data_IF_266597819659
#
_entry.id   IF_266597819659
#
_cell.length_a   1.000
_cell.length_b   1.000
_cell.length_c   1.000
_cell.angle_alpha   90.00
_cell.angle_beta   90.00
_cell.angle_gamma   90.00
#
_symmetry.space_group_name_H-M   'P 1'
#
loop_
_entity.id
_entity.type
_entity.pdbx_description
1 polymer ?
#
# COMPACT_ATOMS: atom_id res chain seq x y z
N UNK A 1 15.89 -32.42 -6.26
CA UNK A 1 15.12 -33.07 -4.52
C UNK A 1 14.16 -32.23 -3.85
N UNK A 2 13.14 -32.80 -3.76
CA UNK A 2 11.74 -31.80 -3.01
C UNK A 2 12.40 -32.03 -1.86
N UNK A 3 11.95 -30.78 -1.19
CA UNK A 3 12.29 -30.69 0.71
C UNK A 3 10.65 -29.83 0.43
N UNK A 4 9.72 -31.22 1.71
CA UNK A 4 8.36 -30.38 2.06
C UNK A 4 8.66 -29.63 3.40
N UNK A 5 8.45 -28.88 3.46
CA UNK A 5 8.56 -27.95 4.48
C UNK A 5 7.05 -28.06 5.40
N UNK A 6 7.07 -28.68 6.81
CA UNK A 6 5.65 -28.86 7.33
C UNK A 6 5.14 -28.10 8.12
N UNK A 7 4.77 -27.40 8.04
CA UNK A 7 3.40 -26.35 8.86
C UNK A 7 3.08 -26.82 10.12
N UNK A 8 4.01 -25.92 11.38
CA UNK A 8 3.62 -26.33 12.99
C UNK A 8 2.41 -25.37 13.30
N UNK A 9 1.15 -25.91 13.44
CA UNK A 9 -0.37 -25.31 13.99
C UNK A 9 0.11 -25.08 15.12
N UNK A 10 0.39 -24.02 15.99
CA UNK A 10 -0.29 -23.51 17.12
C UNK A 10 -1.48 -23.26 17.69
N UNK A 11 -2.58 -23.57 18.01
CA UNK A 11 -3.76 -23.27 18.72
C UNK A 11 -3.57 -22.47 19.90
N UNK A 12 -4.17 -21.38 19.62
CA UNK A 12 -4.16 -20.65 21.28
C UNK A 12 -5.29 -19.91 21.21
N UNK A 13 -6.29 -19.75 21.88
CA UNK A 13 -7.67 -19.94 21.49
C UNK A 13 -8.44 -18.10 21.55
N UNK A 14 -8.91 -17.61 20.98
CA UNK A 14 -10.15 -16.84 20.83
C UNK A 14 -9.66 -15.56 19.77
N UNK A 15 -10.28 -15.92 18.85
CA UNK A 15 -10.42 -15.15 17.92
C UNK A 15 -8.95 -15.19 16.68
N UNK A 16 -8.84 -16.24 15.99
CA UNK A 16 -8.38 -16.12 14.75
C UNK A 16 -8.65 -15.24 13.50
N UNK A 17 -8.87 -14.35 13.37
CA UNK A 17 -8.64 -13.85 12.35
C UNK A 17 -7.77 -14.05 11.44
N UNK A 18 -8.34 -14.98 10.45
CA UNK A 18 -7.68 -15.83 9.26
C UNK A 18 -8.01 -14.38 8.26
N UNK A 19 -6.39 -13.43 8.72
CA UNK A 19 -5.81 -13.01 8.08
C UNK A 19 -5.25 -14.20 6.68
N UNK A 20 -6.37 -13.98 5.79
CA UNK A 20 -6.03 -14.30 4.42
C UNK A 20 -4.78 -13.61 4.29
N UNK A 21 -3.29 -13.83 4.13
CA UNK A 21 -2.32 -13.50 3.94
C UNK A 21 -2.92 -13.66 2.49
N UNK A 22 -3.44 -12.72 1.87
CA UNK A 22 -3.43 -11.94 0.31
C UNK A 22 -1.71 -12.10 0.04
N UNK A 23 -1.22 -12.81 -0.96
CA UNK A 23 -0.50 -12.63 -1.01
C UNK A 23 0.14 -11.29 -2.22
N UNK A 24 1.33 -10.47 -1.57
CA UNK A 24 1.44 -9.33 -2.47
C UNK A 24 1.46 -9.72 -3.91
N UNK A 25 2.01 -10.74 -4.31
CA UNK A 25 2.02 -11.18 -5.43
C UNK A 25 0.70 -11.14 -6.23
N UNK A 26 -0.60 -10.56 -5.72
CA UNK A 26 -1.70 -10.92 -6.53
C UNK A 26 -1.99 -9.21 -7.29
N UNK A 27 -1.38 -8.10 -6.60
CA UNK A 27 -1.15 -6.94 -7.15
C UNK A 27 -1.00 -6.76 -9.04
N UNK A 28 -2.27 -6.35 -9.57
CA UNK A 28 -2.01 -6.26 -11.02
C UNK A 28 -1.04 -5.01 -11.68
N UNK A 29 -0.23 -5.04 -12.55
CA UNK A 29 0.30 -4.27 -13.21
C UNK A 29 -0.10 -3.14 -13.71
N UNK A 30 -0.01 -1.95 -13.33
CA UNK A 30 -0.73 -0.91 -13.85
C UNK A 30 0.17 0.94 -13.85
N UNK A 31 -0.01 1.38 -14.37
CA UNK A 31 0.69 2.78 -13.72
C UNK A 31 -0.65 3.50 -13.40
N UNK A 32 -0.93 4.63 -12.86
CA UNK A 32 -1.47 4.97 -11.81
C UNK A 32 -1.45 6.31 -11.46
N UNK A 33 -2.89 7.62 -11.66
CA UNK A 33 -2.32 8.71 -11.21
C UNK A 33 -2.02 9.05 -9.81
N UNK A 34 -0.54 9.78 -10.33
CA UNK A 34 0.29 10.03 -8.77
C UNK A 34 -0.77 10.26 -7.65
N UNK A 35 -0.68 8.97 -6.52
CA UNK A 35 -1.81 8.82 -5.68
C UNK A 35 -0.93 9.29 -4.23
N UNK A 36 -1.09 10.58 -3.12
CA UNK A 36 -0.60 10.40 -2.16
C UNK A 36 -0.90 8.65 -1.16
N UNK A 37 -0.19 7.84 -0.65
CA UNK A 37 -0.11 6.97 0.19
C UNK A 37 0.75 7.18 1.46
N UNK A 38 0.24 6.45 2.80
CA UNK A 38 1.31 6.27 3.99
C UNK A 38 1.94 5.14 4.24
N UNK A 39 2.92 5.07 4.47
CA UNK A 39 3.69 3.99 4.86
C UNK A 39 3.41 3.65 5.87
N UNK A 40 3.16 2.21 6.12
CA UNK A 40 2.76 2.22 8.02
C UNK A 40 4.41 1.46 8.20
N UNK A 41 4.57 2.78 8.87
CA UNK A 41 6.37 1.73 9.24
C UNK A 41 5.86 1.86 11.29
N UNK A 42 6.23 0.74 11.90
CA UNK A 42 6.63 0.96 13.13
C UNK A 42 7.52 1.91 13.42
N UNK A 43 8.00 2.37 14.49
CA UNK A 43 8.70 3.61 15.11
C UNK A 43 10.19 3.00 14.82
N UNK A 44 11.16 3.75 14.16
CA UNK A 44 12.36 2.50 13.95
C UNK A 44 12.57 1.97 12.97
N UNK A 45 11.80 1.35 12.40
CA UNK A 45 11.02 0.51 11.18
C UNK A 45 11.85 1.08 9.81
N UNK A 46 12.86 0.79 8.88
CA UNK A 46 12.84 0.90 8.37
C UNK A 46 12.58 0.13 6.70
N UNK A 47 12.02 0.61 5.97
CA UNK A 47 11.83 -0.42 4.03
C UNK A 47 12.60 -0.25 3.51
N UNK A 48 13.16 -1.38 2.79
CA UNK A 48 14.21 -1.30 1.79
C UNK A 48 13.50 -0.29 0.51
N UNK A 49 13.67 0.56 -0.62
CA UNK A 49 13.31 0.74 -1.38
C UNK A 49 14.40 0.11 -2.60
N UNK A 50 13.52 -0.77 -3.80
CA UNK A 50 14.37 -1.34 -4.41
C UNK A 50 14.37 -0.67 -6.08
N UNK A 51 15.56 -1.35 -6.75
CA UNK A 51 15.28 -1.26 -8.60
C UNK A 51 14.18 -1.13 -9.18
N UNK A 52 13.72 -2.82 -8.97
CA UNK A 52 12.70 -3.44 -9.72
C UNK A 52 11.86 -4.11 -8.66
N UNK A 53 10.69 -4.66 -8.80
CA UNK A 53 9.93 -5.16 -7.95
C UNK A 53 9.75 -6.54 -7.69
N UNK A 54 11.29 -7.07 -6.81
CA UNK A 54 11.59 -8.18 -7.14
C UNK A 54 12.30 -8.54 -5.10
N UNK A 55 11.91 -9.07 -4.41
CA UNK A 55 12.41 -9.25 -3.21
C UNK A 55 14.11 -9.36 -3.70
N UNK A 56 14.66 -9.87 -4.67
CA UNK A 56 16.03 -9.67 -4.80
C UNK A 56 16.53 -9.16 -5.43
N UNK A 57 15.54 -7.94 -6.25
CA UNK A 57 16.25 -6.68 -6.80
C UNK A 57 17.39 -5.38 -5.45
N UNK A 58 18.28 -5.03 -6.05
CA UNK A 58 19.02 -4.20 -5.96
C UNK A 58 18.05 -3.24 -4.77
N UNK A 59 18.83 -3.14 -3.78
CA UNK A 59 18.23 -1.76 -2.43
C UNK A 59 18.82 -0.58 -3.12
N UNK A 60 17.79 0.47 -2.95
CA UNK A 60 18.52 1.61 -3.69
C UNK A 60 18.54 3.18 -2.87
N UNK A 61 17.71 2.31 -2.00
CA UNK A 61 17.44 3.43 -0.37
C UNK A 61 17.02 2.82 1.06
N UNK A 62 16.74 3.49 1.72
CA UNK A 62 14.87 3.19 2.63
C UNK A 62 14.46 4.05 2.90
N UNK A 63 12.88 3.67 2.95
CA UNK A 63 11.67 4.43 3.63
C UNK A 63 12.09 4.58 4.89
N UNK A 64 12.22 5.54 5.98
CA UNK A 64 12.25 5.84 7.52
C UNK A 64 10.74 6.33 8.19
N UNK A 65 10.45 5.60 9.01
CA UNK A 65 9.65 5.90 10.02
C UNK A 65 9.57 7.12 10.44
N UNK A 66 8.79 7.92 10.44
CA UNK A 66 9.57 9.62 11.09
C UNK A 66 9.21 9.31 12.45
N UNK A 67 10.50 10.12 13.15
CA UNK A 67 10.44 9.26 14.58
C UNK A 67 9.99 11.02 15.48
N UNK A 68 8.65 10.91 15.47
CA UNK A 68 8.40 11.97 16.50
C UNK A 68 7.94 11.44 17.63
N UNK A 69 8.08 12.14 18.74
CA UNK A 69 8.12 12.12 20.11
C UNK A 69 6.04 11.96 19.92
N UNK A 70 5.03 12.44 18.94
CA UNK A 70 3.94 12.11 19.20
C UNK A 70 3.46 10.92 18.64
N UNK A 71 2.63 9.89 19.07
CA UNK A 71 2.69 8.43 18.75
C UNK A 71 1.87 8.39 17.47
N UNK A 72 1.52 9.24 17.00
CA UNK A 72 0.24 9.18 15.75
C UNK A 72 0.84 9.36 14.40
N UNK A 73 1.95 9.96 14.42
CA UNK A 73 2.62 10.55 13.11
C UNK A 73 3.88 9.57 12.77
N UNK A 74 4.08 8.53 12.78
CA UNK A 74 5.49 7.94 12.11
C UNK A 74 5.17 6.94 10.58
N UNK A 75 4.43 8.11 10.33
CA UNK A 75 3.85 7.60 8.96
C UNK A 75 5.15 8.26 7.91
N UNK A 76 5.41 7.83 6.81
CA UNK A 76 6.00 8.29 5.64
C UNK A 76 4.78 8.72 4.58
N UNK A 77 4.97 9.43 4.22
CA UNK A 77 4.11 9.68 3.47
C UNK A 77 5.08 9.37 1.38
N UNK A 78 4.26 8.50 1.08
CA UNK A 78 4.60 8.50 -0.63
C UNK A 78 4.03 8.57 -1.60
N UNK A 79 4.50 9.03 -2.52
CA UNK A 79 4.07 9.23 -4.14
C UNK A 79 3.38 7.79 -5.01
N UNK A 80 2.76 7.23 -4.82
CA UNK A 80 2.63 5.84 -5.68
C UNK A 80 2.30 6.55 -7.04
N UNK A 81 2.99 5.77 -8.28
CA UNK A 81 3.15 5.84 -9.44
C UNK A 81 2.49 5.11 -10.42
N UNK A 82 2.56 3.58 -9.65
CA UNK A 82 2.67 2.64 -10.13
C UNK A 82 2.09 1.02 -9.46
N UNK A 83 1.58 0.01 -9.62
CA UNK A 83 2.23 -1.12 -9.23
C UNK A 83 2.16 -2.09 -10.47
N UNK A 84 2.33 -3.00 -9.82
CA UNK A 84 2.97 -4.45 -10.01
C UNK A 84 3.74 -5.80 -9.10
N UNK A 85 2.77 -6.79 -9.03
CA UNK A 85 2.81 -7.73 -8.61
C UNK A 85 3.32 -7.70 -7.34
N UNK A 86 2.20 -7.06 -6.72
CA UNK A 86 2.59 -6.79 -5.36
C UNK A 86 3.51 -5.47 -4.58
N UNK A 87 3.99 -5.34 -5.37
CA UNK A 87 5.05 -3.83 -5.10
C UNK A 87 4.29 -2.64 -6.20
N UNK A 88 4.88 -1.62 -5.04
CA UNK A 88 4.18 -0.02 -5.49
C UNK A 88 5.54 0.79 -5.90
N UNK A 89 5.49 1.46 -6.76
CA UNK A 89 6.13 2.22 -7.52
C UNK A 89 5.61 3.55 -7.19
N UNK A 90 6.93 3.79 -6.46
CA UNK A 90 6.86 5.23 -5.50
C UNK A 90 7.51 6.18 -6.31
N UNK A 91 7.91 7.41 -6.27
CA UNK A 91 8.70 8.56 -6.81
C UNK A 91 9.20 8.92 -5.84
N UNK A 92 10.43 9.20 -6.00
CA UNK A 92 11.76 9.19 -4.68
C UNK A 92 11.88 10.66 -4.38
N UNK A 93 12.04 11.91 -5.59
CA UNK A 93 12.01 13.32 -5.98
C UNK A 93 11.10 13.71 -4.86
N UNK A 94 10.13 13.69 -4.46
CA UNK A 94 8.98 14.39 -3.54
C UNK A 94 9.15 13.40 -1.79
N UNK A 95 10.25 12.63 -1.43
CA UNK A 95 10.06 12.01 -0.52
C UNK A 95 11.06 12.66 0.46
N UNK A 96 10.74 13.48 1.78
CA UNK A 96 11.33 14.06 3.01
C UNK A 96 11.78 12.73 3.77
N UNK A 97 11.69 11.44 3.64
CA UNK A 97 11.58 10.31 4.38
C UNK A 97 12.32 9.31 3.77
N UNK A 98 13.14 9.54 2.49
CA UNK A 98 13.29 8.35 1.60
C UNK A 98 14.84 8.87 2.10
N UNK A 99 15.59 7.90 2.36
CA UNK A 99 17.41 7.76 2.26
C UNK A 99 18.15 7.30 1.40
N UNK A 100 18.51 7.82 0.42
CA UNK A 100 19.25 6.96 -0.40
C UNK A 100 20.56 6.59 -0.33
N UNK A 101 20.63 5.37 -0.83
CA UNK A 101 21.83 4.34 -0.72
C UNK A 101 23.14 4.78 -1.78
N UNK A 102 23.84 5.29 -1.56
CA UNK A 102 25.11 5.88 -2.72
C UNK A 102 24.82 6.41 -4.07
N UNK A 103 25.23 5.83 -5.26
CA UNK A 103 25.03 6.04 -6.53
C UNK A 103 23.02 6.23 -6.95
N UNK A 104 22.64 5.88 -5.98
CA UNK A 104 21.26 5.79 -6.47
C UNK A 104 20.40 6.93 -5.90
N UNK A 105 21.23 7.95 -5.83
CA UNK A 105 20.68 9.42 -5.68
C UNK A 105 20.18 9.94 -7.06
N UNK A 106 20.22 9.62 -7.82
CA UNK A 106 20.07 9.66 -9.20
C UNK A 106 18.41 9.20 -10.01
N UNK A 107 17.95 8.26 -9.06
CA UNK A 107 17.00 7.28 -9.33
C UNK A 107 15.70 8.00 -9.08
N UNK A 108 15.07 8.64 -10.47
CA UNK A 108 13.24 9.17 -10.26
C UNK A 108 12.23 8.68 -9.76
N UNK A 109 12.25 6.99 -9.44
CA UNK A 109 11.30 6.26 -8.59
C UNK A 109 12.19 4.82 -8.14
N UNK A 110 11.29 4.29 -7.08
CA UNK A 110 11.70 2.60 -6.55
C UNK A 110 10.50 2.19 -6.31
N UNK A 111 11.11 0.88 -5.93
CA UNK A 111 9.67 0.24 -5.43
C UNK A 111 9.57 -0.57 -4.03
N UNK A 112 9.10 -0.80 -3.00
CA UNK A 112 8.43 -1.20 -2.15
C UNK A 112 7.11 -1.67 -2.30
N UNK A 113 7.00 -2.93 -1.08
CA UNK A 113 5.98 -4.01 -0.64
C UNK A 113 4.42 -2.88 -0.74
N UNK A 114 3.27 -3.02 -1.51
CA UNK A 114 2.64 -2.31 -1.84
C UNK A 114 1.26 -2.29 -0.48
N UNK A 115 1.54 -3.65 0.11
CA UNK A 115 0.82 -4.02 1.27
C UNK A 115 1.45 -3.06 3.34
N UNK A 116 2.84 -2.55 2.50
CA UNK A 116 2.90 -1.74 3.42
C UNK A 116 2.55 -0.01 2.96
N UNK A 117 2.02 -0.20 2.43
CA UNK A 117 1.05 1.55 1.96
C UNK A 117 -0.22 1.01 2.59
N UNK A 118 -0.64 2.26 3.11
CA UNK A 118 -2.06 2.38 3.31
C UNK A 118 -2.33 3.87 2.89
N UNK A 119 -3.77 4.12 2.14
CA UNK A 119 -4.34 4.85 1.90
C UNK A 119 -5.51 5.54 2.74
N UNK A 120 -5.80 7.01 3.34
CA UNK A 120 -7.04 7.26 3.81
C UNK A 120 -8.01 7.54 2.58
N UNK A 121 -8.81 6.68 2.71
CA UNK A 121 -10.26 7.24 2.83
C UNK A 121 -10.95 8.34 3.06
N UNK A 122 -10.58 9.48 3.28
CA UNK A 122 -11.24 10.80 3.94
C UNK A 122 -11.28 11.63 2.93
N UNK A 123 -12.61 10.98 2.29
CA UNK A 123 -13.75 11.70 0.84
C UNK A 123 -14.90 11.86 1.33
N UNK A 124 -15.28 13.50 1.46
CA UNK A 124 -16.87 13.60 1.99
C UNK A 124 -17.56 12.45 1.23
N UNK A 125 -18.42 11.58 1.93
CA UNK A 125 -19.53 10.95 1.42
C UNK A 125 -19.03 9.47 1.24
N UNK A 126 -20.11 8.83 -0.01
CA UNK A 126 -20.08 6.82 -0.18
C UNK A 126 -18.67 7.36 -0.93
N UNK A 127 -18.00 6.18 -0.58
CA UNK A 127 -16.75 5.52 -1.63
C UNK A 127 -17.93 3.99 -1.96
N UNK A 128 -18.15 4.01 -2.99
CA UNK A 128 -18.28 2.58 -3.83
C UNK A 128 -16.76 1.54 -3.58
N UNK A 129 -17.31 0.61 -3.33
CA UNK A 129 -16.07 -0.74 -3.82
C UNK A 129 -16.32 -1.45 -5.18
N UNK A 130 -15.70 -1.99 -6.03
CA UNK A 130 -15.77 -2.84 -6.73
C UNK A 130 -15.06 -3.91 -6.76
N UNK A 131 -15.27 -4.77 -7.53
CA UNK A 131 -15.11 -6.30 -7.93
C UNK A 131 -14.04 -6.36 -8.73
N UNK A 132 -13.61 -5.32 -9.34
CA UNK A 132 -13.05 -4.89 -10.69
C UNK A 132 -12.99 -4.08 -11.32
N UNK A 133 -11.94 -3.21 -11.77
CA UNK A 133 -11.73 -1.66 -12.21
C UNK A 133 -12.43 -1.48 -13.22
N UNK A 134 -12.87 -0.03 -13.59
CA UNK A 134 -13.89 0.58 -14.94
C UNK A 134 -15.14 0.16 -15.46
N UNK A 135 -15.68 0.08 -16.33
CA UNK A 135 -17.12 0.38 -16.66
C UNK A 135 -17.29 -1.00 -16.82
N UNK A 136 -16.66 -2.34 -16.29
CA UNK A 136 -17.24 -3.44 -16.07
C UNK A 136 -17.20 -4.32 -14.98
N UNK A 137 -16.93 -3.01 -14.32
CA UNK A 137 -16.76 -2.90 -12.28
C UNK A 137 -17.85 -3.42 -12.20
N UNK A 138 -18.96 -4.31 -11.54
CA UNK A 138 -19.63 -4.45 -10.63
C UNK A 138 -19.39 -3.94 -9.33
N UNK A 139 -20.05 -3.07 -8.85
CA UNK A 139 -20.23 -2.28 -7.18
C UNK A 139 -21.12 -3.46 -7.02
N UNK A 140 -19.87 -4.08 -5.55
CA UNK A 140 -19.83 -4.78 -4.47
C UNK A 140 -20.81 -4.02 -3.44
N UNK A 141 -20.56 -2.91 -2.75
CA UNK A 141 -21.42 -1.90 -1.96
C UNK A 141 -20.65 -0.32 -1.73
N UNK A 142 -21.18 0.00 -0.66
CA UNK A 142 -21.09 1.56 -1.10
C UNK A 142 -20.39 1.54 0.57
N UNK A 143 -19.37 2.56 1.27
CA UNK A 143 -19.06 2.53 2.51
C UNK A 143 -19.07 3.87 2.90
N UNK A 144 -19.16 4.17 3.98
CA UNK A 144 -19.38 5.82 4.45
C UNK A 144 -17.85 5.58 4.53
N UNK A 145 -17.20 6.82 3.95
CA UNK A 145 -15.69 7.15 3.48
C UNK A 145 -14.93 8.05 4.77
N UNK A 146 -16.03 8.38 5.91
CA UNK A 146 -15.71 8.59 7.38
C UNK A 146 -14.52 7.84 8.07
N UNK A 147 -13.49 8.48 7.84
CA UNK A 147 -11.99 8.39 8.31
C UNK A 147 -11.08 6.32 8.17
N UNK A 148 -12.19 6.21 7.22
CA UNK A 148 -11.68 4.64 6.46
C UNK A 148 -9.86 4.82 6.07
N UNK A 149 -9.48 3.66 6.52
CA UNK A 149 -7.88 3.45 6.23
C UNK A 149 -7.86 2.05 5.33
N UNK A 150 -7.85 2.02 4.20
CA UNK A 150 -7.12 0.64 3.55
C UNK A 150 -5.88 0.60 2.80
N UNK A 151 -5.21 -0.67 3.31
CA UNK A 151 -4.03 -1.54 2.87
C UNK A 151 -4.38 -1.76 1.77
N UNK A 152 -2.76 -1.09 0.76
CA UNK A 152 -2.80 -1.06 -0.76
C UNK A 152 -2.65 -2.18 -1.17
N UNK A 153 -3.02 -2.84 -2.09
CA UNK A 153 -2.23 -4.18 -3.16
C UNK A 153 -2.11 -3.47 -4.39
N UNK A 154 -2.25 -2.37 -4.77
CA UNK A 154 -2.12 -1.95 -6.10
C UNK A 154 -2.48 -0.90 -6.36
N UNK A 155 -2.74 -0.35 -8.28
CA UNK A 155 -3.50 0.36 -8.17
C UNK A 155 -3.34 0.58 -9.77
N UNK A 156 -4.68 1.14 -10.83
CA UNK A 156 -4.68 0.73 -12.04
C UNK A 156 -5.65 2.27 -12.88
N UNK A 157 -4.49 3.40 -13.34
CA UNK A 157 -5.32 4.42 -13.76
C UNK A 157 -5.97 5.26 -12.56
N UNK A 158 -7.08 5.62 -12.50
CA UNK A 158 -7.53 6.41 -11.47
C UNK A 158 -8.57 5.29 -10.41
N UNK A 159 -8.11 4.21 -10.41
CA UNK A 159 -8.44 3.06 -9.47
C UNK A 159 -7.20 2.23 -8.64
N UNK A 160 -7.91 2.26 -7.41
CA UNK A 160 -6.93 1.54 -6.16
C UNK A 160 -7.27 0.61 -6.08
N UNK A 161 -6.70 -0.64 -5.95
CA UNK A 161 -6.87 -1.99 -5.17
C UNK A 161 -5.97 -2.04 -4.13
N UNK A 162 -7.32 -2.54 -2.85
CA UNK A 162 -7.06 -2.11 -1.97
C UNK A 162 -7.96 -3.49 -0.84
N UNK A 163 -7.58 -3.84 0.34
CA UNK A 163 -8.04 -4.97 0.91
C UNK A 163 -9.11 -4.28 1.84
N UNK A 164 -10.36 -4.20 1.82
CA UNK A 164 -11.58 -4.26 3.01
C UNK A 164 -11.83 -5.23 3.77
N UNK A 165 -12.38 -4.78 5.27
CA UNK A 165 -12.08 -5.89 6.14
C UNK A 165 -12.99 -6.67 5.63
N UNK A 166 -14.76 -6.90 5.52
CA UNK A 166 -15.43 -6.92 4.48
C UNK A 166 -15.72 -7.43 3.79
N UNK A 167 -15.27 -7.09 2.34
CA UNK A 167 -15.37 -7.13 1.46
C UNK A 167 -13.79 -7.99 0.64
N UNK A 168 -12.92 -8.62 1.49
CA UNK A 168 -11.85 -8.51 1.22
C UNK A 168 -11.13 -7.00 0.25
N UNK A 169 -10.64 -8.00 -1.17
CA UNK A 169 -9.47 -7.60 -2.02
C UNK A 169 -10.69 -6.82 -3.23
N UNK A 170 -10.56 -5.40 -3.05
CA UNK A 170 -11.44 -4.83 -3.60
C UNK A 170 -10.82 -2.97 -4.61
N UNK A 171 -11.97 -3.11 -5.87
CA UNK A 171 -11.22 -1.54 -5.96
C UNK A 171 -12.20 -0.56 -5.66
N UNK A 172 -11.61 0.42 -5.39
CA UNK A 172 -12.53 1.68 -5.37
C UNK A 172 -11.86 2.88 -6.21
N UNK A 173 -13.15 3.79 -6.90
CA UNK A 173 -12.75 5.26 -7.64
C UNK A 173 -12.64 6.14 -7.15
N UNK A 174 -12.51 6.41 -5.50
CA UNK A 174 -12.27 7.59 -4.85
C UNK A 174 -10.95 6.94 -3.55
N UNK A 175 -10.58 7.86 -3.08
CA UNK A 175 -9.86 8.24 -2.15
C UNK A 175 -9.41 9.44 -1.88
N UNK A 176 -8.09 9.73 -0.93
CA UNK A 176 -7.71 10.67 0.05
C UNK A 176 -6.18 10.56 0.19
N UNK A 177 -5.12 10.66 -1.00
CA UNK A 177 -4.34 10.94 0.05
C UNK A 177 -3.43 11.96 1.02
N UNK A 178 -4.28 13.08 1.42
CA UNK A 178 -4.16 13.85 2.52
C UNK A 178 -4.42 13.49 3.68
N UNK A 179 -3.97 13.75 5.20
CA UNK A 179 -4.53 13.23 6.75
C UNK A 179 -5.24 14.56 7.01
N UNK A 180 -5.56 15.19 6.22
CA UNK A 180 -6.98 16.47 6.17
C UNK A 180 -8.17 16.18 5.76
N UNK A 181 -8.08 14.65 5.19
CA UNK A 181 -8.79 14.44 3.75
C UNK A 181 -8.98 15.89 2.61
N UNK A 182 -9.58 15.22 1.52
CA UNK A 182 -9.69 15.76 0.11
C UNK A 182 -11.08 16.43 0.80
N UNK A 183 -11.17 17.87 0.69
CA UNK A 183 -12.13 19.16 1.09
C UNK A 183 -12.31 19.41 -0.47
N UNK A 184 -13.41 19.24 -0.79
CA UNK A 184 -13.27 19.85 -2.30
C UNK A 184 -13.76 21.21 -2.71
#
# INVERSE_FOLDING_TARGET
>A
MIRAIVGTVAVLAGFAVLERSVDASTGHAGSCTPTNAYAMLQRGETVPVRAEPTPQAVTIGSLQGRSTLKADQSRAMVTMTGSQGGWARIALNTQSDYVADGAAATQPYGWVPADLLTVNARVHGDIAVYNQPGLLGRQLATIEGDDMKFRVLGCRGDWLHVINARHGSVWIDKWCGREDGCRS
#
